data_IF_627218199060
#
_entry.id   IF_627218199060
#
_cell.length_a   1.000
_cell.length_b   1.000
_cell.length_c   1.000
_cell.angle_alpha   90.00
_cell.angle_beta   90.00
_cell.angle_gamma   90.00
#
_symmetry.space_group_name_H-M   'P 1'
#
loop_
_entity.id
_entity.type
_entity.pdbx_description
1 polymer ?
#
# COMPACT_ATOMS: atom_id res chain seq x y z
N UNK A 1 -14.18 -5.79 -30.31
CA UNK A 1 -13.56 -4.05 -29.14
C UNK A 1 -12.58 -4.45 -28.71
N UNK A 2 -11.74 -4.62 -28.56
CA UNK A 2 -10.30 -4.78 -28.14
C UNK A 2 -10.36 -4.89 -27.06
N UNK A 3 -9.81 -5.67 -25.87
CA UNK A 3 -9.67 -6.38 -24.41
C UNK A 3 -8.39 -5.51 -24.60
N UNK A 4 -8.44 -4.82 -22.73
CA UNK A 4 -7.48 -4.40 -22.41
C UNK A 4 -6.79 -5.37 -22.07
N UNK A 5 -5.26 -5.53 -22.34
CA UNK A 5 -4.33 -6.17 -21.63
C UNK A 5 -4.54 -6.01 -19.98
N UNK A 6 -4.84 -6.79 -19.11
CA UNK A 6 -4.21 -6.53 -17.91
C UNK A 6 -3.15 -6.42 -17.14
N UNK A 7 -2.36 -7.72 -18.10
CA UNK A 7 -0.82 -7.46 -17.42
C UNK A 7 -0.21 -6.13 -18.09
N UNK A 8 -0.28 -5.70 -19.36
CA UNK A 8 0.34 -3.99 -19.47
C UNK A 8 -0.08 -3.16 -18.53
N UNK A 9 -1.33 -3.42 -18.41
CA UNK A 9 -2.14 -2.23 -16.90
C UNK A 9 -0.95 -2.32 -15.94
N UNK A 10 -1.08 -3.81 -15.35
CA UNK A 10 -0.42 -4.10 -13.83
C UNK A 10 1.09 -3.91 -13.93
N UNK A 11 1.65 -3.91 -15.11
CA UNK A 11 3.01 -3.81 -15.17
C UNK A 11 3.78 -2.16 -15.71
N UNK A 12 2.70 -1.22 -16.31
CA UNK A 12 2.55 0.02 -16.47
C UNK A 12 2.34 0.97 -15.09
N UNK A 13 1.49 0.07 -14.45
CA UNK A 13 0.84 0.75 -13.01
C UNK A 13 2.70 0.18 -12.15
N UNK A 14 2.89 -0.61 -11.88
CA UNK A 14 4.01 -1.07 -11.10
C UNK A 14 4.99 -0.54 -11.74
N UNK A 15 5.59 -0.38 -12.82
CA UNK A 15 6.55 0.66 -13.67
C UNK A 15 6.65 1.81 -12.77
N UNK A 16 5.84 3.11 -12.74
CA UNK A 16 5.51 4.31 -12.65
C UNK A 16 5.55 4.45 -11.35
N UNK A 17 4.66 3.50 -10.79
CA UNK A 17 4.51 3.45 -9.12
C UNK A 17 6.11 3.55 -8.41
N UNK A 18 6.81 2.53 -8.76
CA UNK A 18 8.17 2.20 -8.27
C UNK A 18 9.53 3.01 -8.50
N UNK A 19 9.24 3.72 -9.81
CA UNK A 19 10.32 5.01 -10.62
C UNK A 19 9.96 5.83 -8.91
N UNK A 20 8.94 6.17 -8.24
CA UNK A 20 8.54 7.10 -7.07
C UNK A 20 8.50 6.26 -5.70
N UNK A 21 8.56 5.03 -5.82
CA UNK A 21 9.05 4.76 -4.62
C UNK A 21 7.82 4.24 -3.78
N UNK A 22 6.80 3.95 -4.88
CA UNK A 22 5.61 2.88 -4.16
C UNK A 22 6.05 1.69 -4.89
N UNK A 23 6.63 0.63 -4.42
CA UNK A 23 7.44 -0.60 -5.36
C UNK A 23 7.21 -1.64 -4.81
N UNK A 24 5.79 -1.39 -3.51
CA UNK A 24 5.06 -2.51 -3.34
C UNK A 24 3.89 -2.92 -4.15
N UNK A 25 3.94 -4.04 -5.64
CA UNK A 25 2.33 -3.88 -6.21
C UNK A 25 1.92 -5.27 -6.34
N UNK A 26 0.52 -5.40 -6.44
CA UNK A 26 0.10 -6.55 -6.34
C UNK A 26 -1.08 -6.28 -7.37
N UNK A 27 -1.57 -7.35 -7.43
CA UNK A 27 -3.25 -7.14 -8.44
C UNK A 27 -3.91 -8.56 -7.97
N UNK A 28 -5.39 -8.62 -8.06
CA UNK A 28 -6.13 -9.85 -7.67
C UNK A 28 -7.92 -8.98 -8.69
N UNK A 29 -8.63 -9.93 -8.87
CA UNK A 29 -9.94 -9.78 -9.30
C UNK A 29 -10.79 -8.67 -8.02
N UNK A 30 -11.54 -7.87 -7.95
CA UNK A 30 -12.61 -7.32 -7.34
C UNK A 30 -13.77 -8.63 -6.66
N UNK A 31 -13.48 -9.64 -7.08
CA UNK A 31 -14.80 -10.91 -7.03
C UNK A 31 -14.29 -11.61 -5.99
N UNK A 32 -12.63 -11.48 -6.07
CA UNK A 32 -12.33 -12.61 -4.92
C UNK A 32 -11.58 -11.58 -3.50
N UNK A 33 -11.39 -10.29 -3.93
CA UNK A 33 -11.22 -9.50 -2.93
C UNK A 33 -12.46 -9.25 -1.80
N UNK A 34 -13.77 -8.39 -2.79
CA UNK A 34 -15.11 -8.78 -2.34
C UNK A 34 -15.54 -9.85 -1.15
N UNK A 35 -15.15 -11.39 -1.70
CA UNK A 35 -15.03 -13.02 -0.95
C UNK A 35 -14.64 -12.43 0.44
N UNK A 36 -13.31 -11.92 0.54
CA UNK A 36 -12.87 -11.84 1.42
C UNK A 36 -13.02 -10.71 2.75
N UNK A 37 -12.86 -9.37 1.69
CA UNK A 37 -13.60 -8.45 2.87
C UNK A 37 -14.96 -8.47 3.36
N UNK A 38 -15.31 -7.61 4.63
CA UNK A 38 -16.40 -7.58 5.17
C UNK A 38 -16.89 -6.45 4.37
N UNK A 39 -18.79 -6.73 4.38
CA UNK A 39 -19.50 -6.21 3.53
C UNK A 39 -19.29 -4.66 3.58
N UNK A 40 -18.96 -3.80 4.61
CA UNK A 40 -18.86 -2.47 4.51
C UNK A 40 -17.58 -1.70 3.57
N UNK A 41 -16.50 -2.38 3.24
CA UNK A 41 -15.34 -2.40 2.59
C UNK A 41 -15.07 -3.26 1.14
N UNK A 42 -16.29 -3.71 0.88
CA UNK A 42 -16.52 -4.31 -0.76
C UNK A 42 -16.77 -3.29 -1.59
N UNK A 43 -15.70 -3.09 -2.44
CA UNK A 43 -15.65 -2.24 -3.86
C UNK A 43 -17.02 -2.51 -4.75
N UNK A 44 -17.22 -3.20 -4.99
CA UNK A 44 -18.99 -4.03 -5.97
C UNK A 44 -17.99 -3.22 -7.22
N UNK A 45 -18.93 -4.09 -8.20
CA UNK A 45 -19.06 -4.06 -9.82
C UNK A 45 -19.89 -2.76 -10.00
N UNK A 46 -19.05 -1.74 -10.69
CA UNK A 46 -20.44 -0.55 -11.44
C UNK A 46 -20.86 -1.44 -12.49
N UNK A 47 -22.60 -1.03 -12.44
CA UNK A 47 -23.32 -1.03 -13.35
C UNK A 47 -23.00 -0.51 -15.08
N UNK A 48 -22.32 0.73 -14.77
CA UNK A 48 -21.84 1.04 -16.41
C UNK A 48 -20.35 0.42 -16.44
N UNK A 49 -19.70 -0.26 -15.66
CA UNK A 49 -18.61 -0.98 -15.57
C UNK A 49 -18.56 -1.97 -16.53
N UNK A 50 -17.43 -2.30 -17.70
CA UNK A 50 -17.61 -3.55 -18.79
C UNK A 50 -17.26 -5.04 -18.64
N UNK A 51 -15.93 -4.67 -17.42
CA UNK A 51 -15.65 -5.71 -16.90
C UNK A 51 -16.30 -6.42 -16.21
N UNK A 52 -16.79 -8.04 -15.69
CA UNK A 52 -17.31 -8.86 -15.40
C UNK A 52 -16.83 -8.86 -13.94
N UNK A 53 -15.37 -9.18 -13.83
CA UNK A 53 -14.73 -9.14 -12.20
C UNK A 53 -13.49 -8.38 -12.87
N UNK A 54 -13.82 -7.17 -12.46
CA UNK A 54 -12.85 -6.08 -12.18
C UNK A 54 -11.34 -6.41 -11.84
N UNK A 55 -10.45 -5.91 -12.55
CA UNK A 55 -9.01 -5.36 -11.91
C UNK A 55 -8.93 -4.75 -10.52
N UNK A 56 -8.43 -5.01 -9.98
CA UNK A 56 -8.13 -4.47 -8.58
C UNK A 56 -6.70 -4.32 -8.51
N UNK A 57 -5.60 -3.55 -8.37
CA UNK A 57 -4.56 -3.49 -8.38
C UNK A 57 -3.83 -2.61 -6.85
N UNK A 58 -3.28 -3.45 -5.48
CA UNK A 58 -2.55 -3.00 -4.96
C UNK A 58 -1.61 -2.05 -5.10
N UNK A 59 -1.74 -0.83 -4.14
CA UNK A 59 -0.52 0.00 -4.48
C UNK A 59 0.11 0.27 -2.93
N UNK A 60 1.32 -0.33 -2.73
CA UNK A 60 2.10 0.23 -0.78
C UNK A 60 3.79 0.62 -1.48
N UNK A 61 4.62 0.60 -0.76
CA UNK A 61 5.63 0.59 -0.54
C UNK A 61 6.26 0.13 0.64
N UNK A 62 7.96 -0.16 0.14
CA UNK A 62 8.88 -0.36 0.90
C UNK A 62 9.45 1.07 2.11
N UNK A 63 10.94 0.66 2.00
CA UNK A 63 11.57 1.72 2.52
C UNK A 63 11.92 2.68 1.12
N UNK A 64 11.82 2.20 -0.25
CA UNK A 64 12.20 3.02 -0.90
C UNK A 64 11.45 4.61 -1.48
N UNK A 65 10.34 4.04 -0.86
CA UNK A 65 9.75 5.36 -0.79
C UNK A 65 10.40 6.86 -0.22
N UNK A 66 11.01 6.83 0.89
CA UNK A 66 11.49 7.60 1.62
C UNK A 66 12.40 8.42 0.91
N UNK A 67 13.62 8.25 0.49
CA UNK A 67 14.56 8.68 -0.76
C UNK A 67 13.62 9.85 -1.75
N UNK A 68 12.45 9.30 -2.19
CA UNK A 68 11.69 9.78 -3.24
C UNK A 68 10.72 11.15 -2.63
N UNK A 69 9.86 10.63 -1.75
CA UNK A 69 9.40 11.67 -1.04
C UNK A 69 10.43 12.78 -0.17
N UNK A 70 11.64 12.65 0.46
CA UNK A 70 12.24 13.58 0.45
C UNK A 70 12.77 14.31 -0.30
N UNK A 71 13.22 13.94 -1.72
CA UNK A 71 13.30 14.76 -2.71
C UNK A 71 12.40 15.58 -3.07
N UNK A 72 10.93 15.13 -2.82
CA UNK A 72 10.23 15.59 -2.97
C UNK A 72 10.16 17.30 -1.90
N UNK A 73 9.78 16.84 -0.58
CA UNK A 73 9.60 17.73 0.14
C UNK A 73 11.05 18.43 -0.02
N UNK A 74 11.90 18.68 -0.25
CA UNK A 74 13.05 19.59 -0.24
C UNK A 74 13.14 20.45 -1.76
N UNK A 75 12.10 19.84 -2.35
CA UNK A 75 11.56 20.79 -3.48
C UNK A 75 10.70 21.55 -3.29
N UNK A 76 9.34 21.07 -2.63
CA UNK A 76 8.76 21.47 -2.03
C UNK A 76 8.15 21.31 -0.12
N UNK A 77 8.80 22.10 0.59
CA UNK A 77 8.81 21.90 1.59
C UNK A 77 7.49 22.17 2.58
N UNK A 78 6.55 21.80 1.94
CA UNK A 78 5.01 21.98 2.47
C UNK A 78 4.30 20.44 1.98
N UNK A 79 5.19 20.16 0.64
CA UNK A 79 4.36 18.45 0.87
C UNK A 79 4.64 17.75 1.99
N UNK A 80 3.14 16.92 1.97
CA UNK A 80 3.00 15.85 2.71
C UNK A 80 2.89 14.56 2.21
N UNK A 81 3.19 13.48 2.93
CA UNK A 81 3.40 12.29 2.43
C UNK A 81 2.78 11.66 1.91
N UNK A 82 1.33 12.13 2.29
CA UNK A 82 -0.20 11.69 1.41
C UNK A 82 -0.11 11.76 0.58
N UNK A 83 0.32 13.34 0.31
CA UNK A 83 -0.23 13.72 -1.29
C UNK A 83 0.30 13.66 -2.17
N UNK A 84 2.07 13.51 -1.87
CA UNK A 84 2.99 12.95 -2.70
C UNK A 84 2.24 11.50 -2.89
N UNK A 85 1.93 10.20 -2.31
CA UNK A 85 1.65 9.18 -2.43
C UNK A 85 0.18 8.94 -3.61
N UNK A 86 -0.56 10.40 -3.05
CA UNK A 86 -1.83 10.08 -3.84
C UNK A 86 -1.30 11.30 -5.46
N UNK A 87 -0.75 11.59 -5.22
CA UNK A 87 -0.12 12.45 -6.80
C UNK A 87 0.32 11.09 -7.86
N UNK A 88 1.39 10.59 -6.94
CA UNK A 88 1.86 9.43 -7.87
C UNK A 88 1.15 8.57 -8.35
N UNK A 89 0.29 8.09 -7.22
CA UNK A 89 -1.05 6.81 -7.66
C UNK A 89 -1.71 7.08 -8.71
N UNK A 90 -2.20 8.87 -8.62
CA UNK A 90 -3.37 9.64 -9.38
C UNK A 90 -2.29 9.49 -10.92
N UNK A 91 -0.92 9.42 -11.10
CA UNK A 91 -0.50 9.97 -12.42
C UNK A 91 -0.14 8.27 -12.73
N UNK A 92 0.36 7.33 -11.96
CA UNK A 92 0.51 6.20 -12.70
C UNK A 92 -1.17 5.55 -12.80
N UNK A 93 -1.81 5.56 -12.67
CA UNK A 93 -3.00 4.85 -12.90
C UNK A 93 -4.10 5.15 -13.70
N UNK A 94 -3.36 6.75 -14.41
CA UNK A 94 -3.75 7.57 -15.87
C UNK A 94 -2.70 6.80 -16.57
N UNK A 95 -1.60 6.67 -16.35
CA UNK A 95 -0.93 6.66 -17.54
C UNK A 95 -1.25 5.38 -17.72
N UNK A 96 -1.33 4.20 -16.73
CA UNK A 96 -1.48 2.67 -17.03
C UNK A 96 -2.47 2.61 -17.95
N UNK A 97 -3.66 3.05 -18.01
CA UNK A 97 -4.96 2.84 -18.65
C UNK A 97 -4.71 3.96 -20.06
N UNK A 98 -4.05 4.51 -19.99
CA UNK A 98 -3.44 5.39 -21.38
C UNK A 98 -2.79 4.05 -22.49
N UNK A 99 -1.75 3.52 -21.55
CA UNK A 99 -0.53 2.84 -22.24
C UNK A 99 -1.28 1.38 -22.94
N UNK A 100 -2.13 1.04 -22.42
CA UNK A 100 -3.23 -0.49 -22.68
C UNK A 100 -4.56 -0.03 -23.80
N UNK A 101 -4.78 1.17 -24.00
CA UNK A 101 -5.47 1.50 -24.80
C UNK A 101 -5.05 2.05 -25.88
N UNK A 102 -3.71 2.19 -26.33
CA UNK A 102 -2.89 2.20 -27.41
C UNK A 102 -2.58 3.57 -27.55
N UNK A 103 -2.40 4.28 -27.29
CA UNK A 103 -2.56 5.80 -27.50
C UNK A 103 -3.98 6.37 -28.31
N UNK A 104 -5.18 5.80 -28.53
CA UNK A 104 -5.62 6.19 -28.97
C UNK A 104 -6.81 6.36 -28.36
N UNK A 105 -7.12 8.22 -27.61
CA UNK A 105 -7.81 8.45 -27.08
C UNK A 105 -9.24 8.59 -28.29
N UNK A 106 -10.04 8.57 -27.76
CA UNK A 106 -11.46 8.69 -28.63
C UNK A 106 -12.01 9.90 -27.99
N UNK A 107 -12.19 10.55 -29.23
CA UNK A 107 -12.80 12.17 -28.81
C UNK A 107 -14.02 12.17 -28.14
N UNK A 108 -14.00 12.38 -26.73
CA UNK A 108 -15.54 12.29 -26.30
C UNK A 108 -15.68 11.28 -25.21
N UNK A 109 -14.63 10.33 -24.54
CA UNK A 109 -14.82 10.06 -23.61
C UNK A 109 -13.81 10.27 -22.56
N UNK A 110 -14.10 10.38 -21.27
CA UNK A 110 -13.38 10.98 -19.84
C UNK A 110 -13.21 9.57 -19.43
N UNK A 111 -11.91 9.18 -19.93
CA UNK A 111 -11.01 8.34 -19.21
C UNK A 111 -10.93 8.26 -17.79
N UNK A 112 -11.44 8.89 -16.87
CA UNK A 112 -10.82 9.16 -15.80
C UNK A 112 -11.38 8.83 -14.85
N UNK A 113 -13.01 8.69 -15.78
CA UNK A 113 -14.29 8.05 -14.88
C UNK A 113 -14.81 6.48 -14.53
N UNK A 114 -13.84 5.86 -14.81
CA UNK A 114 -13.58 4.22 -15.48
C UNK A 114 -12.07 3.60 -14.26
N UNK A 115 -11.20 4.54 -13.65
CA UNK A 115 -10.34 4.02 -12.81
C UNK A 115 -11.40 4.71 -11.39
N UNK A 116 -11.33 3.93 -10.17
CA UNK A 116 -11.49 4.36 -8.79
C UNK A 116 -10.09 3.98 -7.98
N UNK A 117 -10.23 5.29 -7.06
CA UNK A 117 -8.93 4.99 -6.32
C UNK A 117 -9.61 4.81 -5.27
N UNK A 118 -9.14 3.75 -3.88
CA UNK A 118 -9.28 3.79 -2.58
C UNK A 118 -8.17 3.96 -1.69
N UNK A 119 -8.58 4.92 -1.36
CA UNK A 119 -7.20 5.17 -0.22
C UNK A 119 -7.05 4.79 0.92
N UNK A 120 -5.80 4.00 1.68
CA UNK A 120 -5.65 3.19 2.89
C UNK A 120 -6.44 4.16 4.02
N UNK A 121 -6.50 5.19 3.87
CA UNK A 121 -6.50 6.09 5.06
C UNK A 121 -8.09 6.62 5.12
N UNK A 122 -8.90 6.41 4.38
CA UNK A 122 -10.32 6.47 4.10
C UNK A 122 -11.07 5.78 5.02
N UNK A 123 -11.81 6.22 5.67
CA UNK A 123 -13.13 5.81 6.83
C UNK A 123 -14.39 6.05 6.55
N UNK A 124 -14.62 7.56 5.37
CA UNK A 124 -15.96 7.57 5.25
C UNK A 124 -16.43 6.02 4.81
N UNK A 125 -18.05 6.21 4.77
CA UNK A 125 -18.95 4.99 4.48
C UNK A 125 -18.73 5.06 2.82
N UNK A 126 -18.89 4.05 2.15
CA UNK A 126 -18.43 3.86 0.53
C UNK A 126 -17.25 4.18 -0.09
N UNK A 127 -15.95 4.26 1.12
CA UNK A 127 -14.79 4.62 0.57
C UNK A 127 -13.71 3.61 1.55
N UNK A 128 -14.17 2.59 2.51
CA UNK A 128 -13.12 2.41 3.31
C UNK A 128 -13.03 0.91 2.64
N UNK A 129 -11.60 0.58 2.65
CA UNK A 129 -10.89 -0.98 2.11
C UNK A 129 -10.35 -1.15 2.99
N UNK A 130 -10.97 -2.35 3.20
CA UNK A 130 -9.47 -3.56 3.70
C UNK A 130 -8.12 -4.06 3.07
N UNK A 131 -7.70 -2.58 3.42
CA UNK A 131 -5.99 -2.90 2.29
C UNK A 131 -5.12 -3.82 2.75
N UNK A 132 -5.19 -4.75 3.95
CA UNK A 132 -4.26 -5.55 4.59
C UNK A 132 -4.64 -6.90 3.62
N UNK A 133 -6.42 -6.81 4.06
CA UNK A 133 -7.29 -7.86 3.07
C UNK A 133 -7.04 -8.35 1.36
N UNK A 134 -6.97 -6.93 0.96
CA UNK A 134 -6.49 -6.68 -0.21
C UNK A 134 -4.78 -7.72 -0.48
N UNK A 135 -3.92 -6.88 0.21
CA UNK A 135 -2.32 -7.56 -0.01
C UNK A 135 -2.69 -9.16 0.37
N UNK A 136 -3.48 -9.72 1.21
CA UNK A 136 -3.38 -11.05 1.10
C UNK A 136 -3.88 -11.82 0.26
N UNK A 137 -5.22 -11.36 -0.18
CA UNK A 137 -5.57 -11.73 -1.41
C UNK A 137 -5.05 -11.90 -3.04
N UNK A 138 -3.93 -10.79 -2.88
CA UNK A 138 -3.54 -10.68 -4.05
C UNK A 138 -1.90 -11.08 -4.11
N UNK A 139 -1.94 -12.06 -3.04
CA UNK A 139 -0.69 -12.59 -2.43
C UNK A 139 0.46 -11.75 -2.76
N UNK A 140 0.35 -10.69 -1.85
CA UNK A 140 1.48 -9.49 -2.11
C UNK A 140 2.43 -9.72 -0.45
N UNK A 141 1.08 -9.87 0.37
CA UNK A 141 1.55 -10.35 1.70
C UNK A 141 0.60 -10.98 3.06
N UNK A 142 1.16 -11.68 3.62
CA UNK A 142 0.78 -12.88 4.31
C UNK A 142 -0.47 -11.75 5.11
N UNK A 143 -1.24 -12.26 5.82
CA UNK A 143 -1.69 -11.09 6.75
C UNK A 143 -2.16 -12.27 7.88
N UNK A 144 -1.40 -11.67 8.89
CA UNK A 144 -1.25 -12.25 10.39
C UNK A 144 -2.31 -11.83 11.21
N UNK A 145 -3.61 -12.55 11.26
CA UNK A 145 -4.98 -12.22 11.96
C UNK A 145 -4.96 -11.98 13.66
N UNK A 146 -3.56 -12.51 14.06
CA UNK A 146 -3.52 -12.16 15.90
C UNK A 146 -3.13 -10.65 16.19
N UNK A 147 -2.58 -10.42 15.04
CA UNK A 147 -1.45 -8.54 15.33
C UNK A 147 -2.09 -7.58 14.30
N UNK A 148 -2.82 -8.08 13.29
CA UNK A 148 -2.97 -7.24 12.33
C UNK A 148 -2.39 -6.62 11.42
N UNK A 149 -1.13 -7.45 11.48
CA UNK A 149 0.32 -6.91 10.62
C UNK A 149 0.15 -7.82 9.39
N UNK A 150 0.95 -7.03 8.50
CA UNK A 150 0.68 -7.99 6.81
C UNK A 150 2.49 -8.13 6.93
N UNK A 151 3.07 -9.52 6.20
CA UNK A 151 4.25 -9.88 6.32
C UNK A 151 4.60 -9.80 4.60
N UNK A 152 5.33 -8.89 4.46
CA UNK A 152 5.96 -9.21 3.01
C UNK A 152 7.10 -9.97 2.55
N UNK A 153 6.76 -11.26 1.37
CA UNK A 153 8.02 -12.22 1.19
C UNK A 153 9.33 -11.41 1.34
N UNK A 154 9.54 -10.13 0.60
CA UNK A 154 10.57 -9.79 0.52
C UNK A 154 10.63 -8.16 1.57
N UNK A 155 9.94 -7.59 2.18
CA UNK A 155 10.49 -6.63 2.96
C UNK A 155 9.63 -7.13 4.30
N UNK A 156 9.31 -8.25 4.64
CA UNK A 156 8.85 -8.60 6.15
C UNK A 156 7.56 -7.51 6.64
N UNK A 157 7.57 -6.88 7.79
CA UNK A 157 6.88 -5.72 8.47
C UNK A 157 7.00 -5.08 7.68
N UNK A 158 8.38 -4.41 6.77
CA UNK A 158 8.30 -2.68 6.54
C UNK A 158 7.96 -2.72 4.87
N UNK A 159 7.09 -3.02 4.87
CA UNK A 159 5.77 -1.71 4.21
C UNK A 159 4.60 -1.35 4.53
N UNK A 160 4.06 -0.64 3.93
CA UNK A 160 2.55 0.08 4.19
C UNK A 160 1.81 -0.20 2.57
N UNK A 161 0.53 -0.49 2.81
CA UNK A 161 -0.60 -0.18 1.47
C UNK A 161 -0.51 1.19 1.57
N UNK A 162 -1.03 1.53 0.67
CA UNK A 162 -1.50 2.94 0.22
C UNK A 162 -2.88 3.48 -0.67
N UNK A 163 -2.75 2.51 -1.72
CA UNK A 163 -4.32 2.54 -2.45
C UNK A 163 -4.34 1.22 -2.81
N UNK A 164 -6.24 1.46 -3.50
CA UNK A 164 -6.66 0.26 -4.35
C UNK A 164 -6.69 0.82 -5.77
N UNK A 165 -6.03 0.46 -6.50
CA UNK A 165 -6.97 1.14 -8.21
C UNK A 165 -7.72 -0.27 -8.53
N UNK A 166 -8.78 0.42 -9.05
CA UNK A 166 -9.63 -0.34 -9.40
C UNK A 166 -9.63 -0.02 -11.23
N UNK A 167 -9.51 -0.80 -11.72
CA UNK A 167 -10.05 -0.42 -13.38
C UNK A 167 -11.36 -1.43 -14.23
N UNK A 168 -12.49 -0.45 -13.85
CA UNK A 168 -13.81 -1.05 -14.09
C UNK A 168 -14.04 -1.39 -15.60
N UNK A 169 -13.28 -1.25 -16.77
CA UNK A 169 -13.26 -1.65 -17.98
C UNK A 169 -11.99 -2.70 -18.25
N UNK A 170 -11.43 -2.88 -17.19
CA UNK A 170 -10.16 -4.77 -17.22
C UNK A 170 -10.66 -5.68 -16.56
N UNK A 171 -10.69 -6.36 -17.63
CA UNK A 171 -10.83 -7.74 -16.50
C UNK A 171 -9.97 -8.56 -16.16
N UNK A 172 -10.17 -9.17 -15.12
CA UNK A 172 -8.81 -9.93 -14.04
C UNK A 172 -7.89 -10.71 -14.93
N UNK A 173 -6.51 -10.49 -14.50
CA UNK A 173 -5.63 -11.37 -15.16
C UNK A 173 -5.50 -12.70 -15.04
N UNK A 174 -5.28 -13.33 -15.69
CA UNK A 174 -4.86 -14.88 -15.39
C UNK A 174 -4.11 -15.39 -14.35
N UNK A 175 -4.67 -16.10 -13.63
CA UNK A 175 -4.13 -16.84 -12.34
C UNK A 175 -2.56 -16.84 -12.49
N UNK A 176 -2.15 -17.19 -13.82
CA UNK A 176 -0.67 -17.63 -13.99
C UNK A 176 0.23 -15.84 -14.17
N UNK A 177 -0.08 -15.17 -14.48
CA UNK A 177 0.37 -13.75 -14.33
C UNK A 177 0.40 -12.95 -12.88
N UNK A 178 -0.71 -13.22 -12.59
CA UNK A 178 -0.66 -13.10 -10.85
C UNK A 178 0.40 -13.23 -9.71
N UNK A 179 0.79 -12.65 -8.87
CA UNK A 179 2.14 -12.85 -8.17
C UNK A 179 1.36 -14.37 -7.19
N UNK A 180 3.30 -15.23 -7.22
CA UNK A 180 2.82 -16.12 -6.82
C UNK A 180 2.14 -16.41 -5.32
N UNK A 181 1.70 -17.46 -5.54
CA UNK A 181 0.84 -17.67 -3.84
C UNK A 181 1.91 -17.90 -2.65
N UNK A 182 1.47 -16.90 -1.63
CA UNK A 182 2.20 -17.59 -0.15
C UNK A 182 1.83 -18.90 0.11
N UNK A 183 2.37 -19.97 0.09
CA UNK A 183 1.50 -20.84 0.45
C UNK A 183 1.83 -20.76 2.28
N UNK A 184 3.20 -20.12 2.39
CA UNK A 184 3.10 -20.50 3.96
C UNK A 184 3.60 -19.14 4.85
N UNK A 185 3.17 -19.12 6.02
CA UNK A 185 3.64 -17.69 6.80
C UNK A 185 5.38 -17.41 6.27
N UNK A 186 5.52 -16.19 5.81
CA UNK A 186 7.49 -15.73 5.46
C UNK A 186 7.94 -15.90 6.51
N UNK A 187 7.41 -15.92 8.14
CA UNK A 187 8.09 -16.10 9.12
C UNK A 187 8.22 -17.58 10.41
N UNK A 188 8.64 -17.88 11.27
CA UNK A 188 8.38 -18.75 11.78
C UNK A 188 6.73 -18.61 13.30
N UNK A 189 6.84 -19.40 13.71
CA UNK A 189 5.71 -19.52 14.53
C UNK A 189 5.89 -18.91 15.95
N UNK A 190 7.17 -19.40 16.27
CA UNK A 190 8.08 -18.76 17.47
C UNK A 190 7.90 -17.06 16.90
N UNK A 191 7.99 -16.53 16.06
CA UNK A 191 8.12 -14.88 15.68
C UNK A 191 6.38 -14.52 15.37
N UNK A 192 5.84 -15.54 15.15
CA UNK A 192 4.40 -15.17 15.29
C UNK A 192 3.99 -14.89 16.38
N UNK A 193 3.96 -15.57 17.72
CA UNK A 193 4.18 -15.31 18.89
C UNK A 193 5.08 -14.56 19.72
N UNK A 194 5.70 -14.06 19.32
CA UNK A 194 7.06 -13.14 19.86
C UNK A 194 6.31 -11.83 19.83
N UNK A 195 5.69 -11.71 18.38
CA UNK A 195 5.23 -10.35 18.00
C UNK A 195 4.25 -10.10 18.41
N UNK A 196 3.19 -11.54 19.00
CA UNK A 196 1.74 -11.01 19.17
C UNK A 196 2.23 -10.58 20.55
N UNK A 197 3.25 -11.32 21.56
CA UNK A 197 3.83 -11.09 23.07
C UNK A 197 3.64 -9.45 23.49
N UNK A 198 4.34 -9.35 22.12
CA UNK A 198 4.88 -7.36 22.15
C UNK A 198 3.46 -6.25 21.41
N UNK A 199 2.86 -7.33 20.63
CA UNK A 199 1.50 -6.78 20.93
C UNK A 199 0.29 -6.29 21.54
N UNK A 200 0.35 -7.23 22.37
CA UNK A 200 -0.57 -7.06 23.90
C UNK A 200 -0.13 -6.45 24.94
N UNK A 201 1.22 -6.01 24.70
CA UNK A 201 1.85 -5.01 25.76
C UNK A 201 1.42 -3.66 25.41
N UNK A 202 1.91 -3.55 23.91
CA UNK A 202 1.36 -2.16 23.25
C UNK A 202 -0.33 -1.59 23.21
N UNK A 203 -1.17 -3.16 23.20
CA UNK A 203 -2.80 -2.75 23.42
C UNK A 203 -3.26 -3.02 24.95
N UNK A 204 -2.53 -3.58 25.62
CA UNK A 204 -2.77 -2.87 27.01
C UNK A 204 -2.30 -1.64 27.73
N UNK A 205 -0.85 -1.44 26.78
CA UNK A 205 -0.57 0.23 27.52
C UNK A 205 -1.65 1.17 26.78
N UNK A 206 -1.50 0.98 25.35
CA UNK A 206 -2.59 1.90 24.80
C UNK A 206 -4.02 2.26 25.62
N UNK A 207 -4.75 1.03 25.94
CA UNK A 207 -6.28 1.44 26.77
C UNK A 207 -5.56 1.57 28.05
N UNK A 208 -4.80 1.15 29.11
CA UNK A 208 -4.02 1.81 30.13
C UNK A 208 -4.17 2.99 30.23
N UNK A 209 -3.58 4.09 29.05
CA UNK A 209 -3.50 5.12 28.98
C UNK A 209 -4.12 6.00 27.88
N UNK A 210 -5.33 5.59 27.42
CA UNK A 210 -6.30 5.73 26.10
C UNK A 210 -5.26 6.55 25.43
N UNK A 211 -4.53 5.92 24.79
CA UNK A 211 -3.31 6.41 23.58
C UNK A 211 -2.48 7.65 24.06
N UNK A 212 -2.66 8.00 25.42
CA UNK A 212 -1.79 9.27 25.49
C UNK A 212 -0.26 9.38 26.09
N UNK A 213 0.06 8.05 26.20
CA UNK A 213 1.11 7.78 26.62
C UNK A 213 2.54 8.16 25.18
N UNK A 214 3.11 9.06 25.13
CA UNK A 214 4.25 9.59 24.47
C UNK A 214 5.23 8.37 24.00
N UNK A 215 5.34 7.46 24.75
CA UNK A 215 6.41 6.60 24.38
C UNK A 215 5.51 4.86 23.86
N UNK A 216 4.11 5.42 23.39
CA UNK A 216 3.13 4.55 22.93
C UNK A 216 3.77 4.37 21.61
N UNK A 217 4.43 4.67 21.19
CA UNK A 217 5.04 4.28 19.48
C UNK A 217 6.01 3.24 19.66
N UNK A 218 6.83 3.32 20.84
CA UNK A 218 8.01 2.23 21.17
C UNK A 218 8.02 0.90 21.08
N UNK A 219 6.38 0.91 21.53
CA UNK A 219 5.20 -0.25 22.03
C UNK A 219 4.83 -0.78 20.53
N UNK A 220 4.17 -0.12 19.88
CA UNK A 220 4.58 -0.57 18.51
C UNK A 220 5.36 -0.88 17.31
N UNK A 221 6.05 -0.01 17.71
CA UNK A 221 7.07 -0.70 16.86
C UNK A 221 7.93 -1.71 17.33
N UNK A 222 8.26 -1.95 18.96
CA UNK A 222 8.70 -3.31 19.22
C UNK A 222 7.88 -4.43 18.41
N UNK A 223 6.50 -4.20 18.80
CA UNK A 223 5.64 -5.43 18.12
C UNK A 223 5.75 -5.50 16.61
N UNK A 224 6.45 -4.18 15.90
CA UNK A 224 6.34 -4.43 14.14
C UNK A 224 8.13 -5.59 14.54
N UNK A 225 8.82 -4.82 15.09
CA UNK A 225 9.97 -5.46 15.28
C UNK A 225 10.54 -6.91 15.51
N UNK A 226 9.59 -7.62 16.10
CA UNK A 226 9.45 -8.79 16.71
C UNK A 226 8.82 -9.13 15.67
N UNK A 227 7.81 -8.95 14.77
CA UNK A 227 7.09 -9.58 13.83
C UNK A 227 8.28 -9.72 12.69
N UNK A 228 9.34 -8.93 12.28
CA UNK A 228 10.41 -9.28 11.28
C UNK A 228 11.76 -10.28 11.91
N UNK A 229 11.53 -10.61 13.00
CA UNK A 229 12.58 -11.83 13.82
C UNK A 229 13.65 -11.51 13.61
N UNK A 230 14.35 -10.32 13.08
CA UNK A 230 15.41 -10.19 12.49
C UNK A 230 16.22 -10.14 10.71
N UNK A 231 15.46 -11.31 10.62
CA UNK A 231 15.73 -11.95 9.35
C UNK A 231 14.73 -10.73 8.29
N UNK A 232 14.28 -9.59 8.46
CA UNK A 232 14.07 -8.58 7.67
C UNK A 232 15.10 -7.21 8.33
N UNK A 233 15.76 -6.73 9.05
CA UNK A 233 16.66 -6.22 9.10
C UNK A 233 17.05 -5.37 8.11
N UNK A 234 17.70 -5.43 7.33
CA UNK A 234 17.80 -4.52 6.48
C UNK A 234 16.82 -3.87 5.59
N UNK A 235 15.58 -4.61 5.76
CA UNK A 235 13.94 -3.80 4.63
C UNK A 235 13.66 -2.96 5.76
N UNK A 236 14.13 -2.83 7.19
CA UNK A 236 13.50 -2.19 8.46
C UNK A 236 13.76 -0.45 7.44
N UNK A 237 12.46 0.24 8.08
CA UNK A 237 12.59 1.43 7.91
C UNK A 237 14.00 2.24 8.23
N UNK A 238 13.99 3.68 7.71
CA UNK A 238 15.43 5.14 7.97
C UNK A 238 14.55 5.29 9.23
N UNK A 239 15.50 5.57 9.95
CA UNK A 239 14.93 6.23 11.74
C UNK A 239 14.19 7.31 11.47
N UNK A 240 14.81 8.53 10.21
CA UNK A 240 13.55 9.35 10.12
C UNK A 240 12.59 9.45 9.49
N UNK A 241 12.02 8.07 8.84
CA UNK A 241 10.81 7.30 8.60
C UNK A 241 10.35 6.67 9.59
N UNK A 242 10.95 5.87 10.17
CA UNK A 242 10.00 5.65 11.75
C UNK A 242 9.81 7.22 12.59
N UNK A 243 10.30 7.97 12.55
CA UNK A 243 9.78 9.07 13.75
C UNK A 243 9.04 9.90 12.95
N UNK A 244 8.81 10.32 11.32
CA UNK A 244 7.92 10.31 10.86
C UNK A 244 6.63 9.81 10.92
N UNK A 245 6.45 8.29 10.84
CA UNK A 245 5.46 7.61 10.70
C UNK A 245 4.63 7.02 11.93
N UNK A 246 5.32 7.12 13.13
CA UNK A 246 4.71 6.96 14.39
C UNK A 246 4.46 8.67 14.45
N UNK A 247 4.45 9.34 14.00
CA UNK A 247 4.06 11.05 14.24
C UNK A 247 5.11 11.66 15.58
N UNK A 248 6.06 11.55 15.62
CA UNK A 248 7.34 11.29 16.92
C UNK A 248 7.99 12.76 16.60
N UNK A 249 8.27 12.76 15.52
CA UNK A 249 8.96 14.03 15.19
C UNK A 249 9.29 14.72 13.24
N UNK A 250 7.95 14.82 13.23
CA UNK A 250 7.65 14.87 12.05
C UNK A 250 8.14 16.74 11.34
N UNK A 251 8.11 17.30 12.21
CA UNK A 251 8.39 19.06 11.97
C UNK A 251 10.36 18.83 12.18
N UNK A 252 11.07 17.84 13.20
CA UNK A 252 12.19 17.86 12.92
C UNK A 252 12.97 17.04 11.55
N UNK A 253 12.38 16.16 11.30
CA UNK A 253 12.31 15.47 10.14
C UNK A 253 12.29 15.93 9.12
N UNK A 254 11.45 16.80 9.06
CA UNK A 254 11.17 17.96 7.62
C UNK A 254 12.60 18.86 7.84
N UNK A 255 12.95 19.40 9.00
CA UNK A 255 14.00 20.28 9.01
C UNK A 255 15.38 19.53 8.52
N UNK A 256 15.33 18.28 9.10
CA UNK A 256 16.90 17.80 8.43
C UNK A 256 16.31 17.14 6.77
N UNK A 257 15.37 16.93 6.48
CA UNK A 257 15.35 16.86 4.81
C UNK A 257 15.60 17.87 3.97
N UNK A 258 15.00 18.94 4.32
CA UNK A 258 15.46 20.23 4.18
C UNK A 258 16.69 21.04 4.15
N UNK A 259 17.34 20.39 4.97
CA UNK A 259 18.72 21.03 5.21
C UNK A 259 19.47 20.07 4.49
N UNK A 260 19.22 18.75 3.90
CA UNK A 260 20.38 17.69 3.42
C UNK A 260 20.44 17.61 1.77
N UNK A 261 19.86 18.80 1.30
CA UNK A 261 19.29 19.53 -0.14
C UNK A 261 20.59 20.74 -0.52
N UNK A 262 21.19 21.36 0.77
CA UNK A 262 22.40 22.10 0.46
C UNK A 262 23.55 21.44 0.10
N UNK A 263 23.38 20.74 -1.07
CA UNK A 263 24.71 20.68 -1.81
C UNK A 263 25.31 21.83 -2.58
N UNK A 264 26.69 22.05 -1.88
CA UNK A 264 28.42 22.38 -2.53
C UNK A 264 27.24 22.95 -4.29
#
# INVERSE_FOLDING_TARGET
MENIDAVEVVETLARACAARGLDVVAACSAADYDAAAPETARIGAREDGRATSPLVALIGNSKALWPAFADALARDGTMTLDEYCERVVRDAAADAIEVARGFKRRSGEDSSSRVRIFWASDVEEGKVIAIQRLAHVANCAWLDENTHQSIHPLHGPWCAFRAAVVFDDVEEPDEEDLQPKIEKCPVSDETLANAKAAFDVAVERFNATDGKDPEQWRLWLAARDAMGGGAFAKERYYEDQILWHYDVDREGVRKRLARGVKTV
#
